data_IF_392028924575
#
_entry.id   IF_392028924575
#
_cell.length_a   1.000
_cell.length_b   1.000
_cell.length_c   1.000
_cell.angle_alpha   90.00
_cell.angle_beta   90.00
_cell.angle_gamma   90.00
#
_symmetry.space_group_name_H-M   'P 1'
#
loop_
_entity.id
_entity.type
_entity.pdbx_description
1 polymer ?
#
# COMPACT_ATOMS: atom_id res chain seq x y z
N UNK A 1 4.12 6.97 28.66
CA UNK A 1 2.82 5.97 28.38
C UNK A 1 3.63 4.53 27.74
N UNK A 2 3.34 3.47 27.87
CA UNK A 2 3.62 2.11 27.54
C UNK A 2 3.56 1.84 25.88
N UNK A 3 4.82 1.66 25.05
CA UNK A 3 4.21 1.41 23.98
C UNK A 3 3.44 0.04 23.53
N UNK A 4 3.52 -0.57 24.47
CA UNK A 4 2.39 -1.91 24.40
C UNK A 4 0.64 -1.28 24.80
N UNK A 5 0.70 -0.13 25.12
CA UNK A 5 -0.72 0.36 25.22
C UNK A 5 -0.94 1.30 24.56
N UNK A 6 0.12 1.75 23.92
CA UNK A 6 -0.23 2.55 22.53
C UNK A 6 -0.54 1.95 21.59
N UNK A 7 -0.34 0.82 21.62
CA UNK A 7 -0.68 -0.32 20.32
C UNK A 7 -1.73 -0.62 20.31
N UNK A 8 -2.08 -1.00 21.91
CA UNK A 8 -3.13 -1.74 22.23
C UNK A 8 -4.55 -1.01 21.78
N UNK A 9 -4.70 0.69 21.91
CA UNK A 9 -5.26 1.69 22.00
C UNK A 9 -5.37 1.80 20.48
N UNK A 10 -3.93 1.71 19.46
CA UNK A 10 -4.30 1.82 17.97
C UNK A 10 -5.20 0.92 17.52
N UNK A 11 -4.56 -0.50 17.86
CA UNK A 11 -5.37 -1.80 17.11
C UNK A 11 -7.14 -1.71 17.35
N UNK A 12 -7.19 -1.03 18.62
CA UNK A 12 -8.78 -0.75 19.14
C UNK A 12 -9.11 0.20 18.49
N UNK A 13 -8.63 1.41 17.97
CA UNK A 13 -9.38 2.32 17.38
C UNK A 13 -9.10 1.79 15.46
N UNK A 14 -8.61 1.15 15.28
CA UNK A 14 -9.11 0.54 13.81
C UNK A 14 -10.41 -0.57 13.62
N UNK A 15 -9.86 -1.54 14.76
CA UNK A 15 -11.07 -2.13 14.62
C UNK A 15 -12.60 -1.08 15.06
N UNK A 16 -12.54 -0.21 15.63
CA UNK A 16 -13.92 0.56 15.72
C UNK A 16 -14.51 1.43 14.20
N UNK A 17 -13.37 1.59 13.95
CA UNK A 17 -13.32 1.75 12.19
C UNK A 17 -13.97 0.92 11.37
N UNK A 18 -13.63 -0.40 11.34
CA UNK A 18 -13.94 -1.20 10.42
C UNK A 18 -15.30 -0.83 11.20
N UNK A 19 -15.57 -1.28 12.57
CA UNK A 19 -17.20 -1.57 12.77
C UNK A 19 -18.45 -0.75 12.07
N UNK A 20 -17.50 0.74 12.58
CA UNK A 20 -18.34 2.11 11.74
C UNK A 20 -18.42 1.96 9.93
N UNK A 21 -17.09 1.58 9.18
CA UNK A 21 -17.41 1.06 7.58
C UNK A 21 -18.48 0.17 7.41
N UNK A 22 -18.84 -0.96 8.44
CA UNK A 22 -19.61 -1.80 8.24
C UNK A 22 -21.06 -1.76 8.55
N UNK A 23 -21.09 -1.39 9.66
CA UNK A 23 -22.33 -0.85 10.26
C UNK A 23 -23.40 0.51 9.33
N UNK A 24 -22.10 1.54 8.58
CA UNK A 24 -22.61 1.93 7.44
C UNK A 24 -23.00 1.19 6.06
N UNK A 25 -22.68 0.28 6.07
CA UNK A 25 -22.65 -0.50 4.59
C UNK A 25 -21.59 -0.24 3.22
N UNK A 26 -20.63 0.77 3.66
CA UNK A 26 -19.39 1.03 3.24
C UNK A 26 -18.89 -0.49 2.24
N UNK A 27 -19.53 -0.36 1.25
CA UNK A 27 -18.02 -1.34 0.47
C UNK A 27 -16.84 -1.91 0.66
N UNK A 28 -16.24 -2.92 0.97
CA UNK A 28 -14.47 -3.28 0.81
C UNK A 28 -13.82 -3.35 -0.56
N UNK A 29 -13.16 -3.19 -0.63
CA UNK A 29 -12.42 -3.52 -1.73
C UNK A 29 -11.33 -5.29 -1.30
N UNK A 30 -11.46 -5.72 -2.63
CA UNK A 30 -10.18 -6.93 -2.72
C UNK A 30 -8.99 -6.63 -2.60
N UNK A 31 -8.05 -6.87 -1.89
CA UNK A 31 -6.69 -6.90 -2.40
C UNK A 31 -5.95 -8.19 -2.15
N UNK A 32 -5.61 -8.99 -3.63
CA UNK A 32 -4.98 -10.19 -3.40
C UNK A 32 -3.61 -9.86 -4.20
N UNK A 33 -2.66 -10.48 -3.79
CA UNK A 33 -1.69 -11.20 -4.59
C UNK A 33 -1.66 -12.42 -5.29
N UNK A 34 -0.06 -12.56 -5.70
CA UNK A 34 0.30 -13.88 -6.88
C UNK A 34 0.62 -14.97 -6.13
N UNK A 35 0.54 -14.57 -4.72
CA UNK A 35 1.18 -16.22 -3.74
C UNK A 35 -0.39 -16.63 -3.21
N UNK A 36 -1.77 -15.58 -3.81
CA UNK A 36 -2.71 -16.12 -3.29
C UNK A 36 -3.51 -15.30 -2.21
N UNK A 37 -2.92 -14.80 -1.37
CA UNK A 37 -3.19 -14.29 -0.30
C UNK A 37 -4.29 -12.90 -0.83
N UNK A 38 -5.77 -12.88 0.06
CA UNK A 38 -6.55 -12.09 -0.58
C UNK A 38 -7.00 -11.54 0.43
N UNK A 39 -7.19 -10.16 0.76
CA UNK A 39 -7.78 -9.39 1.76
C UNK A 39 -8.41 -8.17 1.37
N UNK A 40 -10.25 -8.40 1.94
CA UNK A 40 -10.69 -7.38 2.07
C UNK A 40 -10.79 -6.27 2.53
N UNK A 41 -10.71 -4.87 1.98
CA UNK A 41 -10.37 -3.37 3.31
C UNK A 41 -10.70 -2.01 2.34
N UNK A 42 -10.45 -1.27 3.15
CA UNK A 42 -10.43 0.25 2.38
C UNK A 42 -9.67 0.74 2.34
N UNK A 43 -9.13 1.53 1.00
CA UNK A 43 -7.91 2.11 1.08
C UNK A 43 -7.80 3.52 1.71
N UNK A 44 -6.35 3.43 2.65
CA UNK A 44 -6.37 4.40 3.34
C UNK A 44 -5.08 5.84 2.65
N UNK A 45 -4.36 4.90 1.95
CA UNK A 45 -3.09 5.78 1.34
C UNK A 45 -2.40 5.49 -0.03
N UNK A 46 -1.89 5.83 -1.03
CA UNK A 46 -1.73 5.27 -2.25
C UNK A 46 -0.64 6.34 -2.91
N UNK A 47 0.73 5.32 -2.80
CA UNK A 47 2.18 5.97 -3.30
C UNK A 47 2.35 5.53 -4.23
N UNK A 48 2.64 6.04 -5.83
CA UNK A 48 3.31 5.88 -6.43
C UNK A 48 4.81 5.78 -6.32
N UNK A 49 5.56 4.49 -6.88
CA UNK A 49 7.12 4.87 -6.71
C UNK A 49 7.51 5.50 -7.74
N UNK A 50 8.26 6.42 -7.60
CA UNK A 50 9.02 7.07 -8.93
C UNK A 50 9.14 6.08 -9.86
N UNK A 51 8.55 6.30 -11.06
CA UNK A 51 9.66 5.68 -12.33
C UNK A 51 10.48 5.81 -13.18
N UNK A 52 11.43 5.23 -12.43
CA UNK A 52 13.01 5.34 -12.89
C UNK A 52 12.84 4.58 -14.26
N UNK A 53 13.01 5.74 -15.63
CA UNK A 53 13.80 5.10 -16.48
C UNK A 53 14.60 5.13 -17.21
N UNK A 54 15.31 4.09 -17.77
CA UNK A 54 16.56 4.27 -18.26
C UNK A 54 16.99 4.42 -19.85
N UNK A 55 17.19 5.23 -20.18
CA UNK A 55 17.19 6.10 -21.81
C UNK A 55 18.94 5.44 -22.06
N UNK A 56 19.25 5.21 -22.73
CA UNK A 56 20.44 5.43 -23.46
C UNK A 56 20.61 6.55 -24.25
N UNK A 57 21.21 7.86 -24.00
CA UNK A 57 21.52 8.96 -24.52
C UNK A 57 22.03 8.67 -26.08
N UNK A 58 21.60 9.14 -27.36
CA UNK A 58 21.80 8.74 -28.89
C UNK A 58 21.34 9.43 -29.34
N UNK A 59 21.47 9.38 -30.96
CA UNK A 59 21.15 10.06 -31.97
C UNK A 59 19.52 9.67 -32.23
N UNK A 60 19.65 7.87 -31.60
CA UNK A 60 18.00 7.60 -31.88
C UNK A 60 18.15 7.35 -30.45
N UNK A 61 17.41 8.03 -29.38
CA UNK A 61 17.22 7.33 -27.99
C UNK A 61 16.35 6.08 -27.89
N UNK A 62 16.47 4.73 -27.18
CA UNK A 62 16.05 4.11 -27.12
C UNK A 62 16.25 3.71 -25.43
N UNK A 63 14.92 2.82 -25.11
CA UNK A 63 14.48 2.46 -23.65
C UNK A 63 15.67 1.30 -23.33
N UNK A 64 15.98 1.44 -22.26
CA UNK A 64 16.74 0.28 -21.56
C UNK A 64 16.25 -0.27 -20.46
N UNK A 65 15.03 0.14 -19.70
CA UNK A 65 14.56 -0.29 -19.10
C UNK A 65 13.84 0.18 -17.68
N UNK A 66 13.26 0.03 -16.92
CA UNK A 66 12.73 0.84 -15.72
C UNK A 66 11.82 0.50 -15.12
N UNK A 67 11.82 0.94 -13.47
CA UNK A 67 10.95 -0.26 -12.42
C UNK A 67 9.77 1.45 -12.14
N UNK A 68 8.86 0.84 -12.07
CA UNK A 68 7.55 1.38 -12.02
C UNK A 68 6.44 0.91 -10.90
N UNK A 69 5.31 1.20 -10.13
CA UNK A 69 4.69 0.43 -9.65
C UNK A 69 3.71 1.65 -8.50
N UNK A 70 3.24 0.83 -7.12
CA UNK A 70 2.67 1.58 -6.15
C UNK A 70 2.88 0.76 -4.87
N UNK A 71 2.25 1.24 -3.85
CA UNK A 71 1.79 0.76 -2.70
C UNK A 71 0.70 1.36 -2.18
N UNK A 72 -0.36 0.52 -2.17
CA UNK A 72 -1.42 0.55 -1.52
C UNK A 72 -1.49 0.53 -0.09
N UNK A 73 -1.41 1.54 1.14
CA UNK A 73 -1.83 1.12 2.51
C UNK A 73 -3.20 0.94 2.57
N UNK A 74 -4.26 0.03 2.76
CA UNK A 74 -5.29 -0.31 3.48
C UNK A 74 -5.87 -0.84 4.72
N UNK A 75 -7.00 -0.53 4.75
CA UNK A 75 -7.50 -0.76 6.83
C UNK A 75 -8.57 -2.20 6.08
N UNK A 76 -7.52 -3.28 6.59
CA UNK A 76 -8.56 -4.79 6.41
C UNK A 76 -9.88 -5.08 7.25
N UNK A 77 -10.32 -5.88 7.00
CA UNK A 77 -11.84 -5.91 7.62
C UNK A 77 -11.47 -6.67 8.87
N UNK A 78 -10.47 -7.22 8.54
CA UNK A 78 -9.75 -8.22 10.24
C UNK A 78 -9.37 -6.77 11.13
N UNK A 79 -9.37 -5.54 11.33
CA UNK A 79 -9.12 -4.41 11.93
C UNK A 79 -7.81 -4.49 12.26
N UNK A 80 -6.77 -4.89 11.07
CA UNK A 80 -5.41 -4.49 10.71
C UNK A 80 -5.35 -3.23 9.55
N UNK A 81 -3.87 -3.20 9.54
CA UNK A 81 -3.21 -2.47 8.05
C UNK A 81 -2.36 -3.21 7.48
N UNK A 82 -2.61 -3.33 6.42
CA UNK A 82 -2.27 -4.42 5.32
C UNK A 82 -1.54 -3.21 4.29
N UNK A 83 -0.70 -3.52 2.96
CA UNK A 83 0.01 -2.87 2.35
C UNK A 83 -0.05 -4.03 1.27
N UNK A 84 -0.59 -3.43 0.08
CA UNK A 84 -0.62 -4.02 -1.44
C UNK A 84 0.63 -3.42 -2.24
N UNK A 85 1.17 -4.00 -2.30
CA UNK A 85 2.35 -3.77 -3.34
C UNK A 85 2.70 -4.17 -4.86
N UNK A 86 2.67 -3.36 -6.12
CA UNK A 86 2.58 -4.09 -7.03
C UNK A 86 3.70 -3.12 -7.82
N UNK A 87 4.83 -4.15 -7.81
CA UNK A 87 6.05 -3.70 -8.73
C UNK A 87 6.02 -4.06 -10.53
N UNK A 88 6.82 -3.50 -11.30
CA UNK A 88 7.04 -3.49 -12.06
C UNK A 88 8.57 -3.10 -12.48
N UNK A 89 8.98 -4.12 -13.36
CA UNK A 89 10.74 -3.91 -13.71
C UNK A 89 10.81 -4.68 -15.17
N UNK A 90 11.14 -3.15 -16.28
CA UNK A 90 11.57 -4.05 -17.76
C UNK A 90 13.18 -4.03 -17.71
N UNK A 91 13.68 -4.80 -18.03
CA UNK A 91 15.48 -4.93 -18.65
C UNK A 91 15.52 -4.92 -19.72
N UNK A 92 16.27 -4.64 -20.81
CA UNK A 92 16.75 -4.62 -21.86
C UNK A 92 17.52 -6.09 -22.24
N UNK A 93 16.98 -6.96 -22.78
CA UNK A 93 18.12 -8.05 -23.07
C UNK A 93 19.08 -8.09 -24.47
N UNK A 94 19.98 -7.81 -24.26
CA UNK A 94 20.87 -7.59 -25.74
C UNK A 94 21.07 -9.17 -26.07
N UNK A 95 20.85 -10.00 -25.98
CA UNK A 95 21.04 -11.14 -26.40
C UNK A 95 19.88 -11.46 -27.98
N UNK A 96 18.73 -11.20 -27.04
CA UNK A 96 17.62 -11.06 -27.57
C UNK A 96 16.84 -10.12 -28.37
N UNK A 97 18.05 -8.68 -28.08
CA UNK A 97 17.14 -7.51 -28.54
C UNK A 97 15.68 -6.95 -28.20
N UNK A 98 15.40 -7.48 -26.85
CA UNK A 98 14.05 -7.33 -26.25
C UNK A 98 13.87 -6.79 -25.40
N UNK A 99 12.96 -6.35 -24.82
CA UNK A 99 12.55 -5.77 -23.29
C UNK A 99 12.00 -6.84 -22.33
N UNK A 100 12.37 -7.57 -21.22
CA UNK A 100 11.54 -8.63 -20.56
C UNK A 100 11.11 -7.82 -19.35
N UNK A 101 10.27 -8.04 -19.43
CA UNK A 101 9.41 -7.12 -17.89
C UNK A 101 8.99 -8.51 -16.88
N UNK A 102 9.37 -8.21 -16.00
CA UNK A 102 9.08 -8.69 -14.80
C UNK A 102 7.68 -7.91 -13.78
N UNK A 103 6.57 -8.68 -13.27
CA UNK A 103 6.05 -7.74 -12.63
C UNK A 103 6.05 -9.10 -10.82
N UNK A 104 5.62 -7.92 -9.82
CA UNK A 104 5.55 -8.66 -8.35
C UNK A 104 4.25 -8.29 -7.88
N UNK A 105 3.67 -8.63 -7.52
CA UNK A 105 2.33 -8.08 -6.65
C UNK A 105 2.42 -8.95 -5.53
N UNK A 106 2.44 -8.10 -4.28
CA UNK A 106 2.77 -8.55 -2.81
C UNK A 106 1.72 -8.09 -1.83
N UNK A 107 1.12 -8.65 -1.25
CA UNK A 107 -0.17 -8.28 -0.10
C UNK A 107 0.60 -8.71 1.69
N UNK A 108 0.66 -8.35 2.49
CA UNK A 108 1.19 -8.38 3.68
C UNK A 108 1.00 -7.29 4.93
N UNK A 109 0.96 -8.04 5.82
CA UNK A 109 0.56 -6.35 6.99
C UNK A 109 1.60 -5.63 6.73
N UNK A 110 1.06 -4.53 7.32
CA UNK A 110 2.29 -3.12 7.16
C UNK A 110 2.85 -3.16 8.40
N UNK A 111 4.42 -2.79 7.82
CA UNK A 111 5.37 -2.56 8.84
C UNK A 111 5.00 -1.37 9.66
N UNK A 112 4.20 -1.74 11.10
CA UNK A 112 3.99 -0.56 11.60
C UNK A 112 4.92 0.17 12.78
N UNK A 113 6.12 -0.41 12.62
CA UNK A 113 7.39 -0.05 13.30
C UNK A 113 7.72 1.18 12.44
N UNK A 114 7.40 1.34 11.42
CA UNK A 114 8.03 2.51 10.29
C UNK A 114 7.13 3.76 10.52
N UNK A 115 5.76 3.66 11.40
CA UNK A 115 4.67 4.40 11.67
C UNK A 115 4.73 4.84 12.83
N UNK A 116 5.62 4.44 13.52
CA UNK A 116 6.06 5.08 15.19
C UNK A 116 6.67 6.57 14.61
N UNK A 117 5.96 7.46 15.19
CA UNK A 117 6.46 9.31 15.21
C UNK A 117 6.91 9.45 16.79
N UNK A 118 8.04 10.24 16.72
CA UNK A 118 8.80 10.68 18.01
C UNK A 118 7.56 11.69 18.60
N UNK A 119 6.62 12.16 17.81
CA UNK A 119 5.61 12.57 19.44
C UNK A 119 4.71 12.16 20.08
N UNK A 120 4.06 11.09 19.32
CA UNK A 120 3.02 10.04 19.72
C UNK A 120 2.95 8.98 18.34
N UNK A 121 3.33 8.04 19.24
CA UNK A 121 3.18 6.79 18.26
C UNK A 121 1.91 6.89 17.40
N UNK A 122 1.89 6.03 15.68
CA UNK A 122 0.75 6.29 14.97
C UNK A 122 0.27 7.40 14.82
N UNK A 123 -0.01 7.90 15.55
CA UNK A 123 -0.52 9.39 15.23
C UNK A 123 -0.82 9.68 13.83
N UNK A 124 -0.08 9.76 12.82
CA UNK A 124 0.07 9.97 11.28
C UNK A 124 -0.88 9.29 10.68
N UNK A 125 -0.49 8.02 11.14
CA UNK A 125 -1.07 6.92 10.14
C UNK A 125 -2.99 6.99 10.66
N UNK A 126 -3.43 7.49 11.73
CA UNK A 126 -4.38 6.97 12.27
C UNK A 126 -5.11 8.46 11.47
N UNK A 127 -4.77 9.86 11.86
CA UNK A 127 -5.17 10.67 10.80
C UNK A 127 -5.17 10.17 9.60
N UNK A 128 -4.58 9.70 8.28
CA UNK A 128 -5.15 9.07 7.50
C UNK A 128 -6.03 8.14 7.28
N UNK A 129 -6.00 7.26 8.68
CA UNK A 129 -7.10 6.34 7.97
C UNK A 129 -8.30 6.76 9.01
N UNK A 130 -8.33 8.31 9.72
CA UNK A 130 -9.63 8.64 9.96
C UNK A 130 -10.07 9.33 9.10
N UNK A 131 -9.14 10.22 8.17
CA UNK A 131 -10.06 10.72 6.70
C UNK A 131 -10.22 9.96 5.69
N UNK A 132 -9.65 8.59 5.58
CA UNK A 132 -10.07 7.95 4.67
C UNK A 132 -11.34 7.40 5.39
N UNK A 133 -12.08 6.51 6.30
CA UNK A 133 -12.94 6.72 6.44
C UNK A 133 -14.20 7.35 6.72
N UNK A 134 -14.07 8.68 7.43
CA UNK A 134 -14.75 9.64 6.88
C UNK A 134 -15.54 10.18 4.97
N UNK A 135 -14.33 9.77 4.10
CA UNK A 135 -14.73 10.11 2.65
C UNK A 135 -15.07 8.90 2.43
N UNK A 136 -15.04 7.54 3.05
CA UNK A 136 -15.99 6.44 1.81
C UNK A 136 -17.21 6.47 2.97
N UNK A 137 -17.64 7.38 4.33
CA UNK A 137 -18.73 7.19 4.58
C UNK A 137 -19.25 8.46 4.18
N UNK A 138 -18.58 9.49 3.92
CA UNK A 138 -19.55 10.44 2.82
C UNK A 138 -19.94 10.58 1.77
N UNK A 139 -19.36 9.76 0.97
CA UNK A 139 -19.45 9.29 -0.53
C UNK A 139 -20.99 8.58 -0.48
#
# INVERSE_FOLDING_TARGET
>A
MDIMQSFHEFESQLHSFVQQLKERGVPSQEYKDDSGTSINGWSVEYEDFPSYEDVMPGRNPYYMGGHWGHRITFLGEDGHLWCHEFRGSDTFNSALNCIETSTSNIVEKCPLGSMVGSEKPFKKILEKVQSAVLRAILE
#
